data_IF_314394536851
#
_entry.id   IF_314394536851
#
_cell.length_a   1.000
_cell.length_b   1.000
_cell.length_c   1.000
_cell.angle_alpha   90.00
_cell.angle_beta   90.00
_cell.angle_gamma   90.00
#
_symmetry.space_group_name_H-M   'P 1'
#
loop_
_entity.id
_entity.type
_entity.pdbx_description
1 polymer ?
#
# COMPACT_ATOMS: atom_id res chain seq x y z
N UNK A 1 -34.00 -1.09 9.72
CA UNK A 1 -34.58 0.27 9.91
C UNK A 1 -33.29 1.19 9.92
N UNK A 2 -32.81 2.01 9.43
CA UNK A 2 -32.04 3.55 9.73
C UNK A 2 -32.68 4.22 10.95
N UNK A 3 -32.55 3.86 11.86
CA UNK A 3 -33.25 4.48 13.24
C UNK A 3 -32.16 5.96 13.63
N UNK A 4 -32.59 7.36 13.25
CA UNK A 4 -31.70 8.09 13.67
C UNK A 4 -32.12 8.60 15.03
N UNK A 5 -30.90 8.91 16.05
CA UNK A 5 -31.31 8.89 17.60
C UNK A 5 -30.80 11.01 17.60
N UNK A 6 -30.97 11.28 18.70
CA UNK A 6 -30.80 12.53 19.19
C UNK A 6 -29.62 12.57 19.81
N UNK A 7 -29.35 11.58 20.26
CA UNK A 7 -27.99 11.54 21.21
C UNK A 7 -27.92 10.30 21.78
N UNK A 8 -26.62 10.05 21.77
CA UNK A 8 -25.95 8.79 22.76
C UNK A 8 -25.62 8.80 23.84
N UNK A 9 -25.59 7.94 24.74
CA UNK A 9 -25.05 7.61 26.13
C UNK A 9 -23.89 6.57 25.87
N UNK A 10 -22.61 6.90 26.43
CA UNK A 10 -21.54 5.57 26.47
C UNK A 10 -21.16 5.87 27.85
N UNK A 11 -21.07 4.78 28.57
CA UNK A 11 -20.18 4.41 29.60
C UNK A 11 -19.10 2.95 29.79
N UNK A 12 -18.27 3.71 29.69
CA UNK A 12 -16.69 3.05 29.61
C UNK A 12 -16.79 2.89 27.93
N UNK A 13 -16.63 1.83 27.13
CA UNK A 13 -16.62 1.24 26.11
C UNK A 13 -17.92 0.97 25.12
N UNK A 14 -18.57 1.09 26.04
CA UNK A 14 -20.05 0.44 25.85
C UNK A 14 -21.28 1.96 25.38
N UNK A 15 -21.87 1.45 24.69
CA UNK A 15 -23.36 2.68 24.54
C UNK A 15 -23.74 1.57 25.06
N UNK A 16 -24.67 2.43 26.27
CA UNK A 16 -25.35 2.05 27.22
C UNK A 16 -27.01 2.62 27.00
N UNK A 17 -26.91 3.70 25.76
CA UNK A 17 -28.50 4.21 25.38
C UNK A 17 -28.24 5.11 24.48
N UNK A 18 -29.41 5.14 23.50
CA UNK A 18 -29.55 5.84 22.57
C UNK A 18 -31.24 6.48 22.35
N UNK A 19 -31.28 7.41 21.94
CA UNK A 19 -32.55 7.88 22.04
C UNK A 19 -32.97 9.92 22.20
N UNK A 20 -34.07 10.22 22.62
CA UNK A 20 -34.13 11.37 22.77
C UNK A 20 -33.23 12.39 23.86
N UNK A 21 -32.55 13.79 23.35
CA UNK A 21 -31.65 13.90 24.55
C UNK A 21 -32.08 14.14 25.97
N UNK A 22 -33.16 14.43 26.08
CA UNK A 22 -34.27 14.57 27.46
C UNK A 22 -34.33 13.22 28.09
N UNK A 23 -34.34 11.87 27.67
CA UNK A 23 -34.04 10.90 28.19
C UNK A 23 -32.81 10.63 28.80
N UNK A 24 -31.96 10.56 27.94
CA UNK A 24 -30.92 10.01 27.98
C UNK A 24 -30.26 11.23 29.33
N UNK A 25 -30.74 12.25 29.60
CA UNK A 25 -30.56 12.76 30.45
C UNK A 25 -31.13 12.35 32.10
N UNK A 26 -31.98 11.81 32.19
CA UNK A 26 -32.06 11.11 33.33
C UNK A 26 -31.20 10.18 33.75
N UNK A 27 -30.47 9.60 32.66
CA UNK A 27 -29.86 8.18 33.29
C UNK A 27 -28.69 8.44 32.98
N UNK A 28 -27.99 10.02 33.04
CA UNK A 28 -26.99 10.24 33.21
C UNK A 28 -26.13 10.15 34.54
N UNK A 29 -24.94 9.16 34.75
CA UNK A 29 -24.11 9.85 36.09
C UNK A 29 -23.74 11.20 36.11
N UNK A 30 -23.55 11.40 37.22
CA UNK A 30 -23.16 12.95 37.92
C UNK A 30 -21.67 12.79 37.40
N UNK A 31 -21.54 14.04 36.66
CA UNK A 31 -20.06 14.02 35.94
C UNK A 31 -19.69 13.78 34.43
N UNK A 32 -21.23 13.30 34.19
CA UNK A 32 -20.93 12.86 32.27
C UNK A 32 -20.86 13.88 31.89
N UNK A 33 -19.49 14.15 31.17
CA UNK A 33 -19.25 14.93 29.84
C UNK A 33 -20.35 15.24 28.37
N UNK A 34 -20.86 15.86 28.49
CA UNK A 34 -21.56 16.15 27.18
C UNK A 34 -20.63 17.15 25.69
N UNK A 35 -20.74 16.22 25.21
CA UNK A 35 -19.85 16.97 23.73
C UNK A 35 -21.62 17.11 22.76
N UNK A 36 -21.66 18.68 21.91
CA UNK A 36 -22.17 18.81 21.83
C UNK A 36 -21.35 18.90 20.30
N UNK A 37 -22.22 18.38 19.15
CA UNK A 37 -22.15 17.64 17.44
C UNK A 37 -22.15 18.70 16.74
N UNK A 38 -22.88 19.89 16.84
CA UNK A 38 -22.98 21.03 16.86
C UNK A 38 -23.68 20.95 14.89
N UNK A 39 -24.67 20.38 15.12
CA UNK A 39 -25.43 19.58 13.80
C UNK A 39 -24.86 18.57 12.95
N UNK A 40 -23.29 18.26 13.19
CA UNK A 40 -22.89 16.92 12.47
C UNK A 40 -24.06 15.77 13.49
N UNK A 41 -23.75 14.79 12.27
CA UNK A 41 -24.38 13.16 12.03
C UNK A 41 -22.65 12.38 12.91
N UNK A 42 -23.09 11.68 13.69
CA UNK A 42 -22.28 10.59 14.65
C UNK A 42 -23.04 9.57 14.07
N UNK A 43 -21.85 8.58 13.13
CA UNK A 43 -21.97 7.29 12.59
C UNK A 43 -20.83 6.28 13.50
N UNK A 44 -21.47 4.93 13.19
CA UNK A 44 -20.44 4.28 14.08
C UNK A 44 -19.43 3.93 13.07
N UNK A 45 -18.23 3.87 13.36
CA UNK A 45 -16.71 3.51 12.81
C UNK A 45 -17.04 2.19 11.83
N UNK A 46 -16.20 2.72 10.48
CA UNK A 46 -15.63 1.36 9.69
C UNK A 46 -15.04 0.43 9.75
N UNK A 47 -14.75 -0.65 10.01
CA UNK A 47 -14.22 -1.46 9.72
C UNK A 47 -13.87 -1.66 8.32
N UNK A 48 -12.72 -2.07 7.60
CA UNK A 48 -11.99 -2.16 6.48
C UNK A 48 -12.13 -4.20 6.47
N UNK A 49 -13.14 -4.81 5.98
CA UNK A 49 -13.44 -5.75 5.79
C UNK A 49 -12.06 -6.75 5.28
N UNK A 50 -11.35 -6.37 4.06
CA UNK A 50 -10.55 -6.95 3.31
C UNK A 50 -8.89 -5.77 2.77
N UNK A 51 -8.31 -5.68 3.86
CA UNK A 51 -7.38 -4.59 3.29
C UNK A 51 -5.72 -5.29 3.68
N UNK A 52 -5.09 -4.79 3.60
CA UNK A 52 -3.69 -4.52 3.29
C UNK A 52 -2.90 -3.64 4.38
N UNK A 53 -3.56 -3.18 5.72
CA UNK A 53 -2.62 -2.37 6.49
C UNK A 53 -1.41 -3.26 6.87
N UNK A 54 -0.39 -2.27 7.10
CA UNK A 54 -0.15 -0.73 7.11
C UNK A 54 0.43 -0.50 5.41
N UNK A 55 0.39 -1.19 4.66
CA UNK A 55 0.43 -0.76 3.15
C UNK A 55 -0.19 0.21 2.51
N UNK A 56 -1.02 0.71 3.11
CA UNK A 56 -1.02 2.31 2.55
C UNK A 56 -0.26 3.18 2.98
N UNK A 57 0.10 3.13 4.30
CA UNK A 57 1.07 3.97 4.99
C UNK A 57 2.45 4.02 4.24
N UNK A 58 2.90 2.85 4.08
CA UNK A 58 4.60 2.94 2.87
C UNK A 58 4.66 3.29 1.68
N UNK A 59 3.24 3.08 1.07
CA UNK A 59 3.04 3.59 -0.23
C UNK A 59 3.51 4.92 -0.11
N UNK A 60 2.53 5.57 1.01
CA UNK A 60 2.47 6.88 1.25
C UNK A 60 3.66 7.92 1.34
N UNK A 61 4.69 7.22 2.00
CA UNK A 61 6.04 7.60 2.77
C UNK A 61 6.94 6.75 1.83
N UNK A 62 7.54 5.75 1.22
CA UNK A 62 8.60 5.30 0.76
C UNK A 62 8.17 4.62 -0.80
N UNK A 63 7.04 4.72 -1.01
CA UNK A 63 6.89 3.89 -2.82
C UNK A 63 6.66 4.63 -3.49
N UNK A 64 6.21 4.93 -4.77
CA UNK A 64 5.92 5.58 -5.77
C UNK A 64 4.44 5.35 -6.18
N UNK A 65 3.61 5.70 -5.61
CA UNK A 65 1.75 5.64 -6.15
C UNK A 65 1.91 6.04 -8.10
N UNK A 66 1.54 4.61 -8.37
CA UNK A 66 1.41 4.49 -9.98
C UNK A 66 -0.14 4.90 -10.40
N UNK A 67 -0.98 4.84 -9.02
CA UNK A 67 -2.11 4.52 -9.75
C UNK A 67 -2.90 5.19 -10.89
N UNK A 68 -3.36 4.94 -11.89
CA UNK A 68 -4.72 5.62 -12.53
C UNK A 68 -6.26 5.98 -12.20
N UNK A 69 -6.54 7.04 -12.79
CA UNK A 69 -7.47 7.48 -12.36
C UNK A 69 -8.76 6.09 -12.52
N UNK A 70 -9.88 6.66 -11.55
CA UNK A 70 -10.02 7.19 -11.02
C UNK A 70 -9.12 7.57 -9.65
N UNK A 71 -8.27 6.29 -9.17
CA UNK A 71 -7.97 6.29 -7.82
C UNK A 71 -6.66 7.02 -8.02
N UNK A 72 -5.64 7.35 -8.94
CA UNK A 72 -4.76 8.37 -8.83
C UNK A 72 -4.39 9.24 -9.97
N UNK A 73 -3.85 9.88 -10.66
CA UNK A 73 -3.32 10.11 -11.72
C UNK A 73 -2.25 10.27 -12.29
N UNK A 74 -1.92 8.93 -12.59
CA UNK A 74 -0.77 8.44 -13.61
C UNK A 74 -1.51 7.94 -14.53
N UNK A 75 -2.30 8.63 -15.83
CA UNK A 75 -2.57 8.19 -16.91
C UNK A 75 -1.84 7.75 -17.69
N UNK A 76 -0.70 7.34 -18.01
CA UNK A 76 -0.01 7.50 -18.79
C UNK A 76 1.99 7.04 -18.77
N UNK A 77 2.34 6.05 -19.46
CA UNK A 77 3.98 5.83 -19.15
C UNK A 77 4.47 7.06 -19.03
N UNK A 78 4.39 7.92 -20.00
CA UNK A 78 5.25 9.58 -19.20
C UNK A 78 5.35 9.77 -17.80
N UNK A 79 3.92 10.10 -17.65
CA UNK A 79 3.81 10.42 -15.67
C UNK A 79 4.42 9.54 -14.66
N UNK A 80 4.18 7.79 -15.37
CA UNK A 80 4.96 6.90 -14.63
C UNK A 80 6.17 7.17 -14.51
N UNK A 81 7.07 6.94 -15.37
CA UNK A 81 8.16 7.16 -16.01
C UNK A 81 9.05 8.56 -14.85
N UNK A 82 8.29 9.51 -15.08
CA UNK A 82 8.48 10.96 -14.50
C UNK A 82 8.43 10.88 -13.29
N UNK A 83 6.92 10.33 -12.63
CA UNK A 83 7.45 10.26 -10.93
C UNK A 83 8.39 9.13 -10.56
N UNK A 84 9.16 8.03 -11.04
CA UNK A 84 9.91 7.22 -10.43
C UNK A 84 11.06 7.98 -10.63
N UNK A 85 11.45 8.67 -11.84
CA UNK A 85 12.46 9.47 -11.91
C UNK A 85 12.62 10.86 -10.91
N UNK A 86 11.52 11.47 -10.10
CA UNK A 86 11.54 12.52 -9.21
C UNK A 86 11.67 11.40 -8.01
N UNK A 87 11.63 10.46 -7.71
CA UNK A 87 11.76 9.97 -6.65
C UNK A 87 13.30 9.18 -6.43
N UNK A 88 13.74 8.73 -7.64
CA UNK A 88 15.52 8.36 -8.10
C UNK A 88 16.37 9.89 -7.37
N UNK A 89 15.81 10.94 -7.79
CA UNK A 89 16.51 12.35 -7.50
C UNK A 89 16.68 12.82 -5.94
N UNK A 90 16.01 11.83 -5.27
CA UNK A 90 15.69 11.91 -3.83
C UNK A 90 16.16 10.94 -2.75
N UNK A 91 16.18 9.64 -3.88
CA UNK A 91 16.70 8.49 -3.21
C UNK A 91 17.80 8.23 -3.45
N UNK A 92 18.98 7.82 -2.07
CA UNK A 92 20.26 7.62 -1.92
C UNK A 92 20.48 6.75 -3.31
N UNK A 93 21.43 7.23 -4.08
CA UNK A 93 22.43 5.89 -5.38
C UNK A 93 22.41 4.72 -4.92
N UNK A 94 22.31 3.67 -5.35
CA UNK A 94 22.11 2.24 -4.89
C UNK A 94 20.62 1.81 -4.16
N UNK A 95 20.37 2.90 -3.54
CA UNK A 95 18.91 2.65 -2.86
C UNK A 95 17.96 2.38 -3.75
N UNK A 96 16.79 1.35 -3.51
CA UNK A 96 15.98 0.85 -4.38
C UNK A 96 14.48 2.27 -4.79
N UNK A 97 14.27 2.16 -5.93
CA UNK A 97 13.05 2.90 -6.30
C UNK A 97 11.93 2.41 -6.52
N UNK A 98 10.99 1.90 -5.80
CA UNK A 98 9.42 0.99 -5.73
C UNK A 98 8.41 1.80 -6.05
N UNK A 99 7.82 1.62 -8.04
CA UNK A 99 6.78 1.84 -8.13
C UNK A 99 5.67 0.56 -7.82
N UNK A 100 4.55 1.19 -7.41
CA UNK A 100 3.32 0.24 -7.18
C UNK A 100 1.86 0.85 -7.39
N UNK A 101 0.91 -0.26 -7.27
CA UNK A 101 -0.42 0.12 -7.94
C UNK A 101 -0.38 0.29 -9.25
N UNK A 102 0.96 -0.03 -9.88
CA UNK A 102 0.80 0.21 -11.72
C UNK A 102 -0.52 -0.60 -12.21
N UNK A 103 -1.68 -0.14 -13.41
CA UNK A 103 -2.13 -0.71 -14.10
C UNK A 103 -2.06 -0.45 -15.59
N UNK A 104 -1.61 -1.79 -16.26
CA UNK A 104 -1.40 -1.73 -17.70
C UNK A 104 -2.82 -1.38 -18.30
N UNK A 105 -3.84 -1.62 -18.01
CA UNK A 105 -5.16 -1.72 -18.67
C UNK A 105 -6.29 -0.44 -18.23
N UNK A 106 -5.61 0.28 -17.11
CA UNK A 106 -5.73 1.62 -17.32
C UNK A 106 -4.98 2.85 -17.52
N UNK A 107 -4.04 2.81 -18.28
CA UNK A 107 -3.13 3.57 -19.07
C UNK A 107 -3.72 3.62 -20.40
N UNK A 108 -2.72 4.50 -21.11
CA UNK A 108 -3.24 5.10 -22.59
C UNK A 108 -2.39 3.84 -23.23
N UNK A 109 -1.36 3.26 -22.78
CA UNK A 109 -0.38 2.44 -23.69
C UNK A 109 -0.79 0.81 -23.46
N UNK A 110 -1.49 1.08 -22.51
CA UNK A 110 -2.24 -0.46 -22.04
C UNK A 110 -1.16 -1.71 -22.09
N UNK A 111 0.34 -0.74 -21.67
CA UNK A 111 1.37 -2.05 -21.16
C UNK A 111 1.84 -1.79 -20.22
N UNK A 112 2.31 -2.67 -19.45
CA UNK A 112 3.61 -2.38 -18.58
C UNK A 112 4.58 -1.70 -19.23
N UNK A 113 5.72 -0.86 -18.35
CA UNK A 113 7.19 -0.37 -18.96
C UNK A 113 7.74 -1.15 -19.40
N UNK A 114 8.94 -1.11 -20.15
CA UNK A 114 9.82 -1.96 -20.23
C UNK A 114 11.24 -1.75 -19.62
N UNK A 115 11.87 -3.13 -19.44
CA UNK A 115 13.71 -2.66 -18.87
C UNK A 115 14.35 -1.32 -19.61
N UNK A 116 14.04 -1.17 -20.62
CA UNK A 116 14.93 0.15 -20.93
C UNK A 116 14.20 1.31 -21.08
N UNK A 117 12.86 1.69 -20.53
CA UNK A 117 12.05 2.66 -20.06
C UNK A 117 12.68 3.09 -18.80
N UNK A 118 12.85 2.22 -18.01
CA UNK A 118 13.46 2.24 -16.68
C UNK A 118 14.57 2.51 -16.38
N UNK A 119 15.27 1.91 -17.04
CA UNK A 119 16.66 2.63 -17.21
C UNK A 119 17.36 3.29 -17.89
N UNK A 120 16.11 3.85 -18.69
CA UNK A 120 16.01 5.50 -18.91
C UNK A 120 15.79 6.54 -18.11
N UNK A 121 14.89 5.85 -17.11
CA UNK A 121 15.00 6.42 -15.74
C UNK A 121 15.99 6.77 -14.96
N UNK A 122 16.91 5.69 -14.19
CA UNK A 122 17.98 5.62 -13.84
C UNK A 122 18.72 4.40 -14.03
N UNK A 123 20.10 4.27 -13.64
CA UNK A 123 20.95 3.09 -14.02
C UNK A 123 21.81 3.40 -12.57
N UNK A 124 21.70 4.04 -11.58
CA UNK A 124 21.74 4.01 -10.49
C UNK A 124 21.21 3.52 -8.72
N UNK A 125 20.22 3.34 -9.71
CA UNK A 125 19.20 2.43 -8.73
C UNK A 125 18.01 1.34 -9.26
N UNK A 126 18.23 0.85 -8.79
CA UNK A 126 17.34 -0.75 -8.66
C UNK A 126 15.80 -0.16 -8.71
N UNK A 127 15.21 -0.32 -9.70
CA UNK A 127 13.77 -0.02 -10.06
C UNK A 127 13.16 -1.23 -9.81
N UNK A 128 11.93 -1.10 -9.52
CA UNK A 128 10.98 -2.16 -9.18
C UNK A 128 9.74 -1.73 -9.48
N UNK A 129 8.80 -2.00 -10.65
CA UNK A 129 7.80 -1.52 -11.24
C UNK A 129 6.00 -2.40 -10.66
N UNK A 130 5.94 -2.44 -9.37
CA UNK A 130 4.49 -3.57 -9.46
C UNK A 130 3.41 -3.41 -9.81
N UNK A 131 2.88 -4.90 -10.80
CA UNK A 131 1.39 -4.05 -10.94
C UNK A 131 0.46 -4.04 -10.06
N UNK A 132 -0.61 -3.61 -10.41
CA UNK A 132 -1.39 -3.58 -9.22
C UNK A 132 -2.14 -5.03 -8.52
N UNK A 133 -2.56 -5.88 -9.45
CA UNK A 133 -2.72 -7.53 -9.25
C UNK A 133 -1.81 -7.87 -8.29
N UNK A 134 -0.44 -7.38 -7.96
CA UNK A 134 0.24 -8.20 -7.29
C UNK A 134 0.65 -9.61 -7.89
N UNK A 135 0.74 -9.45 -8.94
CA UNK A 135 1.21 -10.91 -9.61
C UNK A 135 2.24 -11.01 -10.73
N UNK A 136 2.17 -9.91 -11.31
CA UNK A 136 3.77 -9.55 -11.74
C UNK A 136 4.24 -8.30 -12.01
N UNK A 137 5.53 -7.71 -12.28
CA UNK A 137 6.28 -6.66 -12.43
C UNK A 137 7.11 -6.07 -13.39
N UNK A 138 7.93 -5.28 -13.13
CA UNK A 138 9.12 -4.94 -14.49
C UNK A 138 10.49 -4.40 -13.49
N UNK A 139 11.35 -4.70 -13.66
CA UNK A 139 12.98 -4.52 -13.08
C UNK A 139 13.39 -3.75 -13.65
N UNK A 140 14.23 -2.79 -13.89
CA UNK A 140 15.21 -2.19 -14.61
C UNK A 140 16.47 -3.51 -14.48
N UNK A 141 17.53 -2.82 -15.42
CA UNK A 141 19.17 -3.52 -15.38
C UNK A 141 19.71 -3.58 -13.92
N UNK A 142 19.65 -2.66 -13.47
CA UNK A 142 20.29 -2.53 -12.04
C UNK A 142 20.03 -3.48 -11.14
N UNK A 143 18.32 -3.53 -10.63
CA UNK A 143 17.63 -4.15 -10.14
C UNK A 143 17.40 -5.98 -10.28
N UNK A 144 17.59 -6.32 -11.97
CA UNK A 144 17.94 -7.74 -11.97
C UNK A 144 19.52 -7.98 -11.90
N UNK A 145 20.36 -6.86 -11.87
CA UNK A 145 21.89 -7.52 -11.38
C UNK A 145 21.98 -7.58 -10.12
N UNK A 146 21.31 -6.97 -9.38
CA UNK A 146 21.47 -6.89 -7.93
C UNK A 146 20.87 -8.31 -7.32
N UNK A 147 19.87 -8.67 -7.73
CA UNK A 147 19.19 -9.92 -7.89
C UNK A 147 19.80 -11.20 -8.35
N UNK A 148 20.94 -10.84 -9.56
CA UNK A 148 21.78 -12.07 -9.78
C UNK A 148 21.37 -12.86 -11.21
N UNK A 149 19.99 -11.96 -11.32
CA UNK A 149 19.33 -12.53 -12.79
C UNK A 149 20.03 -12.77 -13.67
N UNK A 150 20.21 -13.65 -14.62
CA UNK A 150 20.48 -13.50 -15.92
C UNK A 150 20.10 -14.46 -17.04
N UNK A 151 19.87 -14.48 -18.49
CA UNK A 151 19.46 -15.05 -19.38
C UNK A 151 19.11 -16.80 -18.91
N UNK A 152 20.41 -17.37 -18.35
CA UNK A 152 20.16 -18.72 -17.97
C UNK A 152 19.60 -18.62 -16.42
N UNK A 153 19.08 -17.90 -15.33
CA UNK A 153 18.54 -18.12 -14.84
C UNK A 153 17.30 -18.81 -14.95
N UNK A 154 16.73 -20.00 -14.37
CA UNK A 154 15.33 -20.52 -15.11
C UNK A 154 14.39 -20.27 -14.22
N UNK A 155 13.26 -20.40 -14.92
CA UNK A 155 11.79 -20.00 -14.76
C UNK A 155 11.94 -21.07 -13.52
N UNK A 156 10.72 -20.65 -12.56
CA UNK A 156 10.43 -21.48 -11.14
C UNK A 156 9.21 -21.87 -11.19
N UNK A 157 8.60 -22.77 -11.01
CA UNK A 157 6.99 -23.41 -11.38
C UNK A 157 6.22 -22.33 -10.51
N UNK A 158 5.38 -22.39 -11.53
CA UNK A 158 4.02 -21.32 -11.75
C UNK A 158 5.00 -20.03 -11.66
N UNK A 159 6.22 -19.68 -12.23
CA UNK A 159 6.43 -18.04 -13.10
C UNK A 159 7.27 -17.99 -14.10
N UNK A 160 7.54 -16.85 -14.46
CA UNK A 160 7.98 -17.13 -15.41
C UNK A 160 9.21 -15.32 -15.43
N UNK A 161 10.60 -15.66 -15.96
CA UNK A 161 11.41 -14.10 -16.56
C UNK A 161 10.75 -14.09 -17.40
N UNK A 162 10.51 -13.01 -18.23
CA UNK A 162 10.55 -12.62 -19.27
C UNK A 162 11.62 -12.63 -20.25
N UNK A 163 11.68 -13.14 -20.98
CA UNK A 163 13.24 -12.77 -22.28
C UNK A 163 12.54 -13.25 -23.67
N UNK A 164 13.18 -11.55 -24.50
CA UNK A 164 13.07 -11.67 -25.93
C UNK A 164 13.54 -12.98 -26.82
N UNK A 165 12.30 -13.02 -27.88
CA UNK A 165 12.45 -14.17 -28.49
C UNK A 165 13.75 -14.14 -29.20
N UNK A 166 14.30 -12.99 -29.47
CA UNK A 166 15.01 -13.26 -30.64
C UNK A 166 16.67 -13.17 -30.01
N UNK A 167 17.40 -12.72 -28.65
CA UNK A 167 18.36 -12.54 -28.33
C UNK A 167 17.97 -13.39 -26.63
N UNK A 168 17.08 -13.69 -26.30
CA UNK A 168 17.13 -14.47 -25.04
C UNK A 168 17.21 -13.95 -23.60
N UNK A 169 17.86 -11.81 -24.29
CA UNK A 169 17.93 -11.47 -22.96
C UNK A 169 16.69 -10.96 -22.27
N UNK A 170 17.34 -11.06 -20.97
CA UNK A 170 15.72 -10.68 -19.93
C UNK A 170 15.32 -9.39 -20.14
N UNK A 171 13.88 -9.14 -20.47
CA UNK A 171 12.54 -7.68 -20.71
C UNK A 171 13.00 -7.27 -19.54
N UNK A 172 13.15 -7.86 -18.14
CA UNK A 172 12.77 -7.17 -16.76
C UNK A 172 11.26 -7.14 -16.42
N UNK A 173 10.39 -8.10 -17.37
CA UNK A 173 9.53 -8.72 -16.69
C UNK A 173 9.40 -9.59 -15.76
N UNK A 174 8.93 -9.76 -14.68
CA UNK A 174 8.27 -10.84 -13.29
C UNK A 174 7.55 -11.20 -13.47
N UNK A 175 6.58 -12.46 -13.84
CA UNK A 175 5.57 -13.22 -13.85
C UNK A 175 5.21 -14.30 -13.21
N UNK A 176 3.74 -14.12 -12.25
CA UNK A 176 3.54 -15.36 -11.31
C UNK A 176 4.62 -15.06 -10.30
N UNK A 177 3.45 -15.59 -8.92
CA UNK A 177 3.98 -15.39 -7.65
C UNK A 177 5.43 -16.16 -7.15
N UNK A 178 5.71 -16.85 -7.62
CA UNK A 178 6.99 -17.57 -7.55
C UNK A 178 7.72 -17.15 -7.77
N UNK A 179 7.88 -16.33 -9.39
CA UNK A 179 9.08 -15.84 -9.71
C UNK A 179 9.34 -14.49 -9.27
N UNK A 180 8.28 -13.37 -8.80
CA UNK A 180 8.08 -12.47 -7.61
C UNK A 180 8.65 -13.04 -7.03
N UNK A 181 8.48 -14.08 -6.06
CA UNK A 181 9.53 -14.37 -4.46
C UNK A 181 10.93 -14.60 -4.69
N UNK A 182 11.39 -14.81 -5.80
CA UNK A 182 13.25 -14.96 -6.36
C UNK A 182 13.39 -13.11 -6.19
N UNK A 183 12.76 -12.30 -6.38
CA UNK A 183 13.33 -10.67 -6.29
C UNK A 183 13.31 -10.99 -4.69
N UNK A 184 12.87 -11.42 -3.89
CA UNK A 184 13.29 -11.26 -2.27
C UNK A 184 11.81 -10.51 -1.71
N UNK A 185 11.63 -10.26 -0.51
CA UNK A 185 11.07 -9.70 -0.04
C UNK A 185 11.03 -8.30 -0.46
N UNK A 186 10.40 -8.05 -1.32
CA UNK A 186 9.99 -6.52 -1.46
C UNK A 186 9.72 -5.61 -0.28
N UNK A 187 9.07 -5.90 0.89
CA UNK A 187 9.67 -5.24 2.11
C UNK A 187 10.50 -5.26 2.90
N UNK A 188 11.91 -5.63 2.16
CA UNK A 188 13.65 -5.92 2.59
C UNK A 188 14.03 -4.34 2.51
N UNK A 189 13.08 -3.04 2.38
CA UNK A 189 13.14 -1.86 2.89
C UNK A 189 12.70 -1.47 3.69
N UNK A 190 12.28 -2.19 4.38
CA UNK A 190 11.25 -1.64 5.38
C UNK A 190 11.81 -2.02 6.86
N UNK A 191 13.16 -1.55 7.45
CA UNK A 191 13.32 -1.58 8.59
C UNK A 191 12.37 -1.12 9.92
N UNK A 192 12.99 -1.52 10.99
CA UNK A 192 12.15 -1.54 12.16
C UNK A 192 11.39 -0.22 12.13
N UNK A 193 12.28 0.72 12.24
CA UNK A 193 11.72 2.37 12.18
C UNK A 193 10.80 2.51 10.88
N UNK A 194 11.15 2.46 10.10
CA UNK A 194 10.11 2.74 8.83
C UNK A 194 9.14 1.93 8.98
N UNK A 195 9.33 0.99 9.28
CA UNK A 195 7.43 0.39 9.59
C UNK A 195 6.87 0.74 10.37
N UNK A 196 7.21 1.07 11.18
CA UNK A 196 6.34 1.95 12.33
C UNK A 196 5.86 3.53 11.57
N UNK A 197 6.79 4.16 11.27
CA UNK A 197 6.45 5.20 10.10
C UNK A 197 5.22 4.77 9.69
N UNK A 198 5.43 4.01 8.38
CA UNK A 198 4.90 3.43 7.83
C UNK A 198 2.99 2.95 8.88
N UNK A 199 3.02 2.46 9.13
CA UNK A 199 2.11 1.76 10.23
C UNK A 199 1.20 3.41 11.13
N UNK A 200 2.01 4.14 11.61
CA UNK A 200 1.31 5.49 12.10
C UNK A 200 0.81 6.42 10.66
N UNK A 201 1.22 6.27 9.87
CA UNK A 201 0.84 7.00 8.59
C UNK A 201 -0.46 6.53 8.43
N UNK A 202 -0.35 4.96 7.93
CA UNK A 202 -1.53 4.35 7.80
C UNK A 202 -2.16 4.19 8.44
N UNK A 203 -2.19 4.44 10.22
CA UNK A 203 -3.35 4.29 10.99
C UNK A 203 -4.07 5.43 11.05
N UNK A 204 -3.18 6.71 10.53
CA UNK A 204 -3.71 7.83 10.93
C UNK A 204 -4.61 8.37 9.90
N UNK A 205 -4.15 7.89 8.70
CA UNK A 205 -5.20 7.73 6.96
C UNK A 205 -6.27 7.18 7.35
N UNK A 206 -6.80 5.62 7.97
CA UNK A 206 -7.79 5.17 8.49
C UNK A 206 -8.69 5.72 9.97
N UNK A 207 -7.95 6.63 10.47
CA UNK A 207 -8.67 7.07 11.58
C UNK A 207 -9.74 8.32 10.82
N UNK A 208 -9.05 9.28 10.05
CA UNK A 208 -9.06 10.33 9.40
C UNK A 208 -10.25 10.11 8.17
N UNK A 209 -10.40 8.92 8.07
CA UNK A 209 -11.81 8.51 7.01
C UNK A 209 -12.74 7.56 8.27
N UNK A 210 -12.43 7.86 9.07
CA UNK A 210 -13.65 7.05 10.26
C UNK A 210 -13.50 5.46 10.33
N UNK A 211 -12.21 5.07 10.04
CA UNK A 211 -12.19 3.78 9.77
C UNK A 211 -11.23 3.08 11.45
N UNK A 212 -11.84 2.09 11.96
CA UNK A 212 -11.08 1.64 13.25
C UNK A 212 -10.68 0.38 13.17
N UNK A 213 -11.01 -0.27 12.38
CA UNK A 213 -10.54 -1.47 12.31
C UNK A 213 -10.22 -2.04 10.66
N UNK A 214 -8.61 -2.04 11.13
CA UNK A 214 -7.83 -2.96 9.70
C UNK A 214 -7.36 -4.15 9.85
N UNK A 215 -7.95 -4.93 8.28
CA UNK A 215 -6.95 -5.92 8.79
C UNK A 215 -6.20 -6.20 7.72
N UNK A 216 -5.04 -6.68 7.70
CA UNK A 216 -4.09 -7.68 6.34
C UNK A 216 -4.66 -8.99 6.61
N UNK A 217 -4.74 -8.77 5.08
CA UNK A 217 -5.26 -10.11 4.01
C UNK A 217 -3.90 -11.07 4.14
N UNK A 218 -2.65 -10.53 3.69
CA UNK A 218 -1.57 -10.88 3.17
C UNK A 218 -0.54 -10.34 4.24
N UNK A 219 -0.66 -11.27 5.58
CA UNK A 219 0.22 -11.01 6.55
C UNK A 219 1.75 -11.96 6.47
N UNK A 220 2.92 -11.46 6.21
CA UNK A 220 3.80 -12.57 6.00
C UNK A 220 4.72 -12.71 7.86
N UNK A 221 5.02 -13.67 7.97
CA UNK A 221 5.81 -13.89 9.05
C UNK A 221 6.65 -12.52 9.68
N UNK A 222 7.18 -12.10 9.06
CA UNK A 222 7.79 -10.98 9.42
C UNK A 222 7.35 -9.97 9.50
N UNK A 223 5.90 -9.49 8.91
CA UNK A 223 5.11 -8.70 9.26
C UNK A 223 4.41 -9.32 10.93
N UNK A 224 3.66 -10.04 11.36
CA UNK A 224 3.45 -10.61 12.40
C UNK A 224 4.63 -10.59 13.15
N UNK A 225 5.41 -10.77 13.23
CA UNK A 225 6.72 -10.20 14.15
C UNK A 225 7.02 -9.31 14.62
N UNK A 226 6.58 -8.02 13.41
CA UNK A 226 6.29 -6.58 13.93
C UNK A 226 5.63 -6.09 14.88
N UNK A 227 4.46 -6.43 14.34
CA UNK A 227 2.78 -6.24 14.66
C UNK A 227 3.12 -6.82 16.41
N UNK A 228 3.81 -8.10 16.39
CA UNK A 228 4.33 -8.78 18.23
C UNK A 228 5.02 -7.99 18.99
N UNK A 229 5.67 -6.98 17.61
CA UNK A 229 6.59 -5.97 18.51
C UNK A 229 6.10 -4.95 19.46
N UNK A 230 4.75 -4.52 19.04
CA UNK A 230 4.25 -3.48 19.49
C UNK A 230 4.42 -2.97 21.05
N UNK A 231 4.67 -2.03 21.50
CA UNK A 231 4.86 -1.31 23.11
C UNK A 231 3.20 -1.73 23.67
N UNK A 232 2.99 -2.53 24.86
CA UNK A 232 1.53 -3.03 25.33
C UNK A 232 0.97 -1.24 25.79
#
# INVERSE_FOLDING_TARGET
QDTVVEAVLTIGENIAAVGALSDLRARMPAGTTQVDLAGKAMLPAFIDPHGHFPDPGFIKLFRVDLSAPPRGNCADMAAALKRLGEKAKTTPAGDWVMGVLFDNTAISERRMPTRAELDGVSTDHPIWVLHASGHNGVANSAALALQGFTPDTPDPLGGRFGRDPATGELTGLIDGISAMGEMGDTNFLIDHDRFWQGFAAARDDHLAHGVTYGQNAWASAETLSQFNSLPA
#
